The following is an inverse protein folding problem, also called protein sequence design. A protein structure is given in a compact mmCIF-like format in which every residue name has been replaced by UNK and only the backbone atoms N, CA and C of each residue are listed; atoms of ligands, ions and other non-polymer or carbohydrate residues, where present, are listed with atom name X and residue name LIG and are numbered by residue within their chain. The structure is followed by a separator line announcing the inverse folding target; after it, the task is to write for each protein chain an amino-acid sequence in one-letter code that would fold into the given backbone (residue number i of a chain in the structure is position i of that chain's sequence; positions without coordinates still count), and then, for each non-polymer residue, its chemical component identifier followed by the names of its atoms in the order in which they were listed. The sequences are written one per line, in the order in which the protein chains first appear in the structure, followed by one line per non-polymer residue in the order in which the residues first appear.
data_IF_160416742690
#
_entry.id   IF_160416742690
#
_cell.length_a   1.000
_cell.length_b   1.000
_cell.length_c   1.000
_cell.angle_alpha   90.00
_cell.angle_beta   90.00
_cell.angle_gamma   90.00
#
_symmetry.space_group_name_H-M   'P 1'
#
loop_
_entity.id
_entity.type
_entity.pdbx_description
1 polymer ?
#
# COMPACT_ATOMS: atom_id res chain seq x y z
N UNK A 1 15.01 -3.68 -32.60
CA UNK A 1 15.69 -4.78 -32.01
C UNK A 1 15.54 -5.45 -30.50
N UNK A 2 14.72 -6.26 -30.14
CA UNK A 2 14.78 -5.80 -28.30
C UNK A 2 16.61 -6.74 -27.94
N UNK A 3 16.55 -5.68 -27.31
CA UNK A 3 17.88 -5.71 -26.60
C UNK A 3 17.56 -7.17 -25.16
N UNK A 4 18.56 -7.36 -25.40
CA UNK A 4 18.26 -9.20 -24.50
C UNK A 4 18.55 -8.90 -23.39
N UNK A 5 17.34 -9.18 -21.96
CA UNK A 5 17.66 -9.25 -21.01
C UNK A 5 18.64 -9.23 -20.26
N UNK A 6 18.85 -8.12 -19.24
CA UNK A 6 20.21 -8.02 -18.72
C UNK A 6 20.91 -9.60 -17.91
N UNK A 7 22.41 -9.82 -18.30
CA UNK A 7 22.54 -10.90 -17.63
C UNK A 7 22.55 -11.10 -16.09
N UNK A 8 22.46 -12.44 -15.81
CA UNK A 8 22.09 -12.48 -14.61
C UNK A 8 22.88 -12.40 -13.34
N UNK A 9 24.06 -11.99 -13.84
CA UNK A 9 24.53 -11.95 -12.51
C UNK A 9 24.92 -9.93 -11.72
N UNK A 10 23.71 -9.21 -12.09
CA UNK A 10 23.85 -8.27 -10.95
C UNK A 10 22.27 -7.75 -10.76
N UNK A 11 21.41 -8.99 -10.95
CA UNK A 11 19.51 -8.63 -10.39
C UNK A 11 20.03 -8.05 -8.87
N UNK A 12 19.04 -7.18 -8.11
CA UNK A 12 19.28 -6.48 -6.80
C UNK A 12 18.45 -7.77 -6.13
N UNK A 13 18.78 -8.32 -5.03
CA UNK A 13 18.68 -9.88 -4.45
C UNK A 13 17.63 -8.47 -3.08
N UNK A 14 16.37 -9.19 -2.85
CA UNK A 14 15.60 -8.49 -2.07
C UNK A 14 15.93 -9.31 -0.74
N UNK A 15 16.88 -9.41 -0.19
CA UNK A 15 17.64 -10.07 0.72
C UNK A 15 17.79 -9.28 2.35
N UNK A 16 17.45 -8.05 1.93
CA UNK A 16 17.75 -6.79 3.16
C UNK A 16 16.03 -5.76 2.98
N UNK A 17 14.93 -6.47 3.36
CA UNK A 17 14.04 -6.10 3.57
C UNK A 17 13.80 -5.04 3.92
N UNK A 18 12.70 -3.53 3.57
CA UNK A 18 12.85 -2.38 3.92
C UNK A 18 14.25 -1.20 3.86
N UNK A 19 15.10 -1.64 3.02
CA UNK A 19 16.43 -0.63 2.76
C UNK A 19 16.14 -0.17 1.72
N UNK A 20 15.46 -0.50 0.26
CA UNK A 20 14.95 0.10 -0.75
C UNK A 20 16.19 -0.01 -1.22
N UNK A 21 17.35 -0.45 -1.37
CA UNK A 21 18.78 -0.94 -2.10
C UNK A 21 18.00 -0.97 -3.98
N UNK A 22 18.39 0.00 -4.60
CA UNK A 22 18.63 -0.42 -6.08
C UNK A 22 17.08 -0.30 -6.54
N UNK A 23 16.42 0.23 -5.78
CA UNK A 23 15.13 0.84 -6.25
C UNK A 23 14.92 2.03 -7.44
N UNK A 24 13.53 2.13 -7.54
CA UNK A 24 13.58 3.10 -8.56
C UNK A 24 12.75 4.31 -7.88
N UNK A 25 13.16 5.00 -8.09
CA UNK A 25 12.28 6.50 -6.56
C UNK A 25 10.90 6.56 -7.36
N UNK A 26 10.26 7.08 -6.44
CA UNK A 26 8.99 7.39 -6.43
C UNK A 26 8.68 8.23 -7.33
N UNK A 27 7.28 8.48 -7.43
CA UNK A 27 6.93 9.89 -8.10
C UNK A 27 6.71 10.92 -6.51
N UNK A 28 7.77 11.79 -6.93
CA UNK A 28 7.45 12.76 -5.54
C UNK A 28 6.34 13.89 -5.51
N UNK A 29 5.36 13.65 -4.45
CA UNK A 29 4.91 14.48 -4.76
C UNK A 29 5.11 15.64 -3.95
N UNK A 30 5.08 16.91 -4.66
CA UNK A 30 5.64 18.39 -2.98
C UNK A 30 4.27 18.78 -2.55
N UNK A 31 5.11 19.30 -1.61
CA UNK A 31 3.90 19.97 0.07
C UNK A 31 3.22 20.70 -0.48
N UNK A 32 3.29 21.67 -1.62
CA UNK A 32 2.13 22.57 -1.86
C UNK A 32 1.16 21.66 -3.28
N UNK A 33 1.49 20.93 -3.78
CA UNK A 33 0.76 19.91 -4.51
C UNK A 33 -0.57 19.63 -4.08
N UNK A 34 -1.87 19.80 -4.88
CA UNK A 34 -2.81 19.48 -4.59
C UNK A 34 -4.03 19.95 -5.58
N UNK A 35 -5.45 19.69 -5.81
CA UNK A 35 -6.28 20.03 -6.29
C UNK A 35 -7.35 20.47 -5.84
N UNK A 36 -8.30 21.42 -6.40
CA UNK A 36 -9.47 22.12 -5.46
C UNK A 36 -10.33 21.11 -5.88
N UNK A 37 -11.31 20.66 -4.72
CA UNK A 37 -12.25 19.39 -4.44
C UNK A 37 -13.37 20.16 -5.70
N UNK A 38 -13.78 21.11 -6.03
CA UNK A 38 -14.76 21.03 -7.32
C UNK A 38 -14.41 20.80 -8.12
N UNK A 39 -13.02 20.72 -8.53
CA UNK A 39 -12.55 19.78 -9.60
C UNK A 39 -13.17 18.16 -10.18
N UNK A 40 -13.76 17.55 -8.78
CA UNK A 40 -13.62 16.48 -8.94
C UNK A 40 -15.08 16.07 -8.21
N UNK A 41 -16.31 14.89 -8.58
CA UNK A 41 -17.04 14.01 -8.17
C UNK A 41 -16.35 13.28 -6.90
N UNK A 42 -16.64 14.35 -5.60
CA UNK A 42 -17.23 13.78 -4.41
C UNK A 42 -18.21 13.18 -3.56
N UNK A 43 -18.15 12.55 -2.73
CA UNK A 43 -19.18 11.75 -2.44
C UNK A 43 -19.96 12.61 -1.32
N UNK A 44 -20.87 13.14 -1.37
CA UNK A 44 -21.20 14.02 -0.77
C UNK A 44 -20.96 13.92 0.96
N UNK A 45 -21.13 13.54 1.31
CA UNK A 45 -21.25 13.16 2.78
C UNK A 45 -19.50 13.49 3.45
N UNK A 46 -18.79 13.51 2.25
CA UNK A 46 -17.25 14.39 2.69
C UNK A 46 -17.00 15.04 1.52
N UNK A 47 -17.86 15.98 1.30
CA UNK A 47 -17.19 16.80 0.24
C UNK A 47 -16.68 18.06 1.73
N UNK A 48 -17.60 18.62 3.07
CA UNK A 48 -16.83 19.16 3.71
C UNK A 48 -15.57 18.85 4.84
N UNK A 49 -15.23 17.70 4.44
CA UNK A 49 -14.36 16.97 5.01
C UNK A 49 -13.01 17.13 5.00
N UNK A 50 -12.34 17.25 3.58
CA UNK A 50 -11.56 17.38 2.70
C UNK A 50 -11.36 18.50 2.77
N UNK A 51 -9.93 18.89 2.64
CA UNK A 51 -9.05 20.29 2.54
C UNK A 51 -8.76 20.18 1.04
N UNK A 52 -7.84 19.03 0.37
CA UNK A 52 -8.30 19.19 -1.18
C UNK A 52 -7.19 17.45 -1.39
N UNK A 53 -8.07 17.35 -3.14
CA UNK A 53 -7.44 16.17 -3.72
C UNK A 53 -5.82 16.05 -3.79
N UNK A 54 -5.38 15.45 -2.80
CA UNK A 54 -3.54 15.26 -3.24
C UNK A 54 -3.38 14.73 -4.11
N UNK A 55 -4.02 13.17 -4.38
CA UNK A 55 -3.55 12.02 -5.50
C UNK A 55 -4.83 11.70 -6.56
N UNK A 56 -5.28 12.41 -7.50
CA UNK A 56 -6.52 11.66 -8.02
C UNK A 56 -6.86 10.13 -8.81
N UNK A 57 -7.56 9.68 -8.33
CA UNK A 57 -7.33 8.19 -8.51
C UNK A 57 -7.17 7.74 -10.20
N UNK A 58 -7.35 8.30 -11.36
CA UNK A 58 -6.51 7.82 -12.50
C UNK A 58 -5.20 8.03 -12.67
N UNK A 59 -4.59 8.91 -11.89
CA UNK A 59 -2.98 8.80 -11.63
C UNK A 59 -1.90 7.78 -10.78
N UNK A 60 -2.91 7.75 -9.26
CA UNK A 60 -2.87 6.38 -8.88
C UNK A 60 -3.09 5.08 -9.68
N UNK A 61 -3.73 5.29 -10.82
CA UNK A 61 -4.14 4.12 -11.31
C UNK A 61 -2.91 3.67 -12.58
N UNK A 62 -2.11 4.86 -12.94
CA UNK A 62 -1.26 4.86 -13.84
C UNK A 62 -0.01 4.46 -13.59
N UNK A 63 -0.14 5.27 -12.44
CA UNK A 63 1.71 4.78 -11.08
C UNK A 63 1.41 2.90 -10.86
N UNK A 64 -0.22 2.55 -10.22
CA UNK A 64 -0.33 1.18 -9.96
C UNK A 64 0.40 0.20 -11.52
N UNK A 65 0.26 0.43 -12.28
CA UNK A 65 0.30 -0.43 -13.76
C UNK A 65 1.94 0.09 -14.22
N UNK A 66 2.57 0.80 -14.17
CA UNK A 66 3.82 0.87 -13.84
C UNK A 66 4.53 0.06 -12.83
N UNK A 67 4.02 0.19 -11.83
CA UNK A 67 4.91 -1.11 -10.77
C UNK A 67 4.65 -2.37 -10.92
N UNK A 68 3.18 -2.91 -11.47
CA UNK A 68 3.09 -4.00 -11.83
C UNK A 68 3.98 -4.63 -12.89
N UNK A 69 3.87 -3.60 -13.73
CA UNK A 69 5.37 -4.08 -14.72
C UNK A 69 6.40 -4.16 -14.33
N UNK A 70 6.98 -3.35 -13.22
CA UNK A 70 8.75 -3.60 -12.46
C UNK A 70 8.55 -4.79 -11.80
N UNK A 71 7.56 -4.79 -10.87
CA UNK A 71 7.20 -6.34 -10.35
C UNK A 71 7.39 -7.57 -11.08
N UNK A 72 6.79 -7.35 -12.45
CA UNK A 72 7.07 -8.64 -13.21
C UNK A 72 8.07 -8.31 -14.22
N UNK A 73 8.63 -7.68 -14.47
CA UNK A 73 9.98 -7.45 -14.43
C UNK A 73 11.28 -7.58 -13.54
N UNK A 74 10.93 -7.75 -12.64
CA UNK A 74 11.74 -7.90 -11.49
C UNK A 74 11.58 -9.62 -10.69
N UNK A 75 10.62 -10.15 -10.53
CA UNK A 75 10.22 -11.63 -10.32
C UNK A 75 10.10 -12.63 -11.58
N UNK A 76 9.80 -11.87 -13.05
CA UNK A 76 9.83 -12.75 -13.84
C UNK A 76 8.07 -13.95 -13.49
N UNK A 77 8.88 -15.13 -13.70
CA UNK A 77 8.19 -16.06 -13.67
C UNK A 77 8.13 -17.10 -12.39
N UNK A 78 9.09 -16.37 -11.60
CA UNK A 78 9.11 -16.86 -10.28
C UNK A 78 8.31 -17.47 -9.63
N UNK A 79 7.90 -18.48 -8.24
CA UNK A 79 6.74 -18.47 -7.94
C UNK A 79 6.62 -17.37 -6.43
N UNK A 80 5.75 -16.24 -6.84
CA UNK A 80 5.43 -15.25 -6.27
C UNK A 80 3.86 -15.31 -5.48
N UNK A 81 4.19 -15.41 -4.10
CA UNK A 81 3.27 -14.96 -3.09
C UNK A 81 3.00 -13.47 -2.67
N UNK A 82 1.51 -13.28 -3.03
CA UNK A 82 1.30 -11.52 -2.59
C UNK A 82 0.92 -11.79 -1.28
N UNK A 83 1.02 -10.47 -0.58
CA UNK A 83 0.25 -10.82 0.92
C UNK A 83 0.04 -9.21 0.98
N UNK A 84 -1.39 -8.92 0.96
CA UNK A 84 -2.23 -7.84 1.24
C UNK A 84 -2.27 -7.88 2.84
N UNK A 85 -1.78 -6.32 2.91
CA UNK A 85 -2.04 -5.66 4.74
C UNK A 85 -3.49 -5.26 4.75
N UNK A 86 -3.91 -5.83 5.54
CA UNK A 86 -5.65 -5.49 5.58
C UNK A 86 -5.81 -4.34 6.60
N UNK A 87 -6.62 -3.18 6.39
CA UNK A 87 -7.78 -3.13 5.49
C UNK A 87 -6.90 -2.06 4.73
N UNK A 88 -6.21 -1.04 4.73
CA UNK A 88 -5.93 -0.48 3.77
C UNK A 88 -5.38 -0.35 2.48
N UNK A 89 -4.78 -1.70 2.53
CA UNK A 89 -4.39 -1.70 1.11
C UNK A 89 -5.06 -2.08 0.14
N UNK A 90 -6.38 -2.73 0.34
CA UNK A 90 -7.30 -3.71 -0.48
C UNK A 90 -7.57 -2.60 -1.83
N UNK A 91 -7.49 -1.64 -1.75
CA UNK A 91 -7.42 -0.69 -2.75
C UNK A 91 -6.22 -0.85 -3.92
N UNK A 92 -4.98 -0.46 -3.88
CA UNK A 92 -3.75 -1.05 -4.01
C UNK A 92 -3.75 -2.20 -4.45
N UNK A 93 -3.61 -3.13 -3.44
CA UNK A 93 -3.28 -4.58 -4.28
C UNK A 93 -4.59 -5.04 -5.06
N UNK A 94 -5.93 -4.85 -5.08
CA UNK A 94 -6.79 -4.97 -5.88
C UNK A 94 -6.45 -4.77 -7.23
N UNK A 95 -6.36 -3.69 -7.22
CA UNK A 95 -5.61 -2.32 -8.85
C UNK A 95 -4.26 -3.41 -9.04
N UNK A 96 -3.54 -3.74 -8.45
CA UNK A 96 -1.95 -4.40 -8.85
C UNK A 96 -2.28 -5.78 -9.31
N UNK A 97 -3.10 -6.29 -8.17
CA UNK A 97 -3.20 -7.53 -8.88
C UNK A 97 -3.83 -7.93 -10.35
N UNK A 98 -5.01 -7.22 -10.76
CA UNK A 98 -5.72 -6.55 -11.55
C UNK A 98 -4.59 -6.55 -13.26
N UNK A 99 -3.45 -5.29 -12.81
CA UNK A 99 -2.53 -5.09 -13.72
C UNK A 99 -1.56 -6.11 -14.09
N UNK A 100 -1.14 -7.21 -12.67
CA UNK A 100 -0.34 -8.25 -13.23
C UNK A 100 -0.86 -9.64 -13.86
N UNK A 101 -2.36 -9.36 -13.71
CA UNK A 101 -2.91 -10.70 -14.38
C UNK A 101 -3.08 -10.03 -15.56
N UNK A 102 -3.31 -8.68 -16.22
CA UNK A 102 -3.42 -8.13 -17.39
C UNK A 102 -1.64 -8.25 -18.46
N UNK A 103 -0.80 -8.29 -17.51
CA UNK A 103 0.58 -7.99 -18.31
C UNK A 103 0.78 -9.61 -18.42
N UNK A 104 0.50 -10.44 -17.43
CA UNK A 104 0.98 -11.79 -17.55
C UNK A 104 0.11 -12.67 -18.68
N UNK A 105 -1.29 -12.69 -18.88
CA UNK A 105 -2.21 -12.90 -20.02
C UNK A 105 -1.98 -12.54 -21.39
N UNK A 106 -1.94 -11.16 -21.51
CA UNK A 106 -1.55 -10.34 -22.78
C UNK A 106 -0.06 -10.45 -22.96
N UNK A 107 1.06 -10.32 -22.11
CA UNK A 107 2.31 -10.58 -21.97
C UNK A 107 3.40 -12.05 -22.80
N UNK A 108 2.31 -12.92 -22.89
CA UNK A 108 3.01 -14.59 -23.36
C UNK A 108 1.50 -14.94 -24.67
N UNK A 109 2.00 -15.79 -25.10
CA UNK A 109 1.52 -16.97 -26.36
C UNK A 109 0.91 -18.30 -25.16
N UNK A 110 1.78 -18.29 -24.13
CA UNK A 110 1.47 -19.66 -23.32
C UNK A 110 1.48 -19.86 -21.59
N UNK A 111 1.05 -19.36 -20.99
CA UNK A 111 1.13 -19.08 -19.96
C UNK A 111 0.63 -20.58 -19.42
N UNK A 112 1.53 -21.27 -18.16
CA UNK A 112 1.52 -22.86 -17.94
C UNK A 112 0.97 -22.61 -16.54
N UNK A 113 1.45 -21.84 -15.48
CA UNK A 113 0.83 -21.07 -14.24
C UNK A 113 0.44 -19.90 -13.86
N UNK A 114 -0.25 -19.77 -12.46
CA UNK A 114 -0.59 -18.43 -12.47
C UNK A 114 0.19 -17.89 -12.16
N UNK A 115 0.42 -15.84 -12.23
CA UNK A 115 1.53 -15.16 -12.07
C UNK A 115 2.12 -14.73 -11.02
N UNK A 116 1.10 -15.18 -9.69
CA UNK A 116 0.85 -15.10 -8.12
C UNK A 116 -0.21 -16.05 -7.51
N UNK A 117 -0.06 -16.04 -6.23
CA UNK A 117 -0.80 -16.81 -5.15
C UNK A 117 -1.01 -15.44 -4.16
N UNK A 118 -2.25 -15.21 -3.84
CA UNK A 118 -2.41 -14.09 -2.72
C UNK A 118 -3.41 -14.47 -1.49
N UNK A 119 -2.39 -13.63 -0.51
CA UNK A 119 -2.51 -14.22 0.59
C UNK A 119 -3.27 -12.95 1.47
N UNK A 120 -3.66 -12.82 2.73
CA UNK A 120 -4.34 -11.57 3.49
C UNK A 120 -4.04 -11.69 4.89
N UNK A 121 -3.37 -11.03 5.14
CA UNK A 121 -3.28 -10.66 6.75
C UNK A 121 -3.74 -9.15 7.02
N UNK A 122 -3.62 -9.31 8.87
CA UNK A 122 -4.11 -8.02 9.09
C UNK A 122 -3.17 -8.04 10.77
N UNK A 123 -2.60 -6.60 10.38
CA UNK A 123 -1.53 -6.22 11.59
C UNK A 123 -2.21 -5.24 12.75
N UNK A 124 -2.08 -5.83 13.83
CA UNK A 124 -2.27 -4.75 15.02
C UNK A 124 -1.07 -4.22 15.65
N UNK A 125 -0.55 -3.05 16.28
CA UNK A 125 -0.04 -2.86 16.90
C UNK A 125 -0.52 -2.20 17.96
N UNK A 126 -0.34 -2.96 19.19
CA UNK A 126 -0.42 -2.43 20.84
C UNK A 126 0.56 -1.43 21.07
N UNK A 127 -0.68 -0.06 21.38
CA UNK A 127 0.34 0.82 22.18
C UNK A 127 -0.64 1.18 23.47
N UNK A 128 -0.19 0.96 24.49
CA UNK A 128 -0.62 0.82 25.84
C UNK A 128 0.24 1.05 27.19
N UNK A 129 0.26 1.28 28.21
CA UNK A 129 0.75 1.65 29.50
C UNK A 129 1.79 0.40 29.84
N UNK A 130 1.59 -0.37 29.43
CA UNK A 130 2.79 -1.70 29.56
C UNK A 130 3.24 -1.92 28.71
N UNK A 131 2.58 -1.96 27.14
CA UNK A 131 2.79 -2.32 26.02
C UNK A 131 4.60 -2.87 25.40
N UNK A 132 4.80 -4.16 25.50
CA UNK A 132 6.03 -4.49 24.74
C UNK A 132 6.43 -4.34 23.75
N UNK A 133 5.49 -3.85 23.09
CA UNK A 133 5.61 -3.19 21.15
C UNK A 133 5.01 -4.69 20.67
N UNK A 134 4.64 -5.66 20.56
CA UNK A 134 4.51 -6.98 20.06
C UNK A 134 3.56 -6.22 18.69
N UNK A 135 3.67 -7.10 18.02
CA UNK A 135 2.70 -7.00 16.96
C UNK A 135 1.80 -8.13 16.96
N UNK A 136 0.25 -8.06 16.70
CA UNK A 136 -0.49 -9.13 16.15
C UNK A 136 -0.62 -9.26 14.72
N UNK A 137 -0.54 -10.40 14.22
CA UNK A 137 -0.91 -10.70 13.27
C UNK A 137 -1.61 -12.04 13.05
N UNK A 138 -3.00 -11.29 12.66
CA UNK A 138 -3.79 -12.26 12.19
C UNK A 138 -4.29 -12.80 10.62
N UNK A 139 -4.11 -13.95 10.34
CA UNK A 139 -4.01 -14.74 9.14
C UNK A 139 -3.95 -16.29 9.06
N UNK A 140 -4.15 -16.78 8.16
CA UNK A 140 -3.95 -17.87 7.75
C UNK A 140 -2.54 -18.57 8.22
N UNK A 141 -2.20 -19.69 8.36
CA UNK A 141 -0.94 -20.28 8.34
C UNK A 141 0.14 -19.83 8.05
N UNK A 142 1.11 -19.12 7.90
CA UNK A 142 2.42 -18.02 7.22
C UNK A 142 3.14 -19.27 6.66
N UNK A 143 3.46 -20.04 7.32
CA UNK A 143 4.28 -21.11 7.60
C UNK A 143 4.45 -21.99 6.15
N UNK A 144 3.38 -21.18 5.14
CA UNK A 144 3.43 -22.03 3.31
C UNK A 144 4.17 -20.94 2.82
N UNK A 145 4.46 -19.83 3.40
CA UNK A 145 5.19 -18.87 2.65
C UNK A 145 7.22 -18.96 2.67
N UNK A 146 7.56 -20.69 3.99
CA UNK A 146 8.43 -20.64 3.35
C UNK A 146 9.32 -21.17 2.14
N UNK A 147 10.93 -20.71 2.14
CA UNK A 147 11.26 -20.73 0.75
C UNK A 147 10.55 -20.18 -0.74
N UNK A 148 9.46 -19.06 -0.78
CA UNK A 148 8.31 -18.67 -1.30
C UNK A 148 9.55 -17.28 -1.81
N UNK A 149 9.17 -16.72 -2.84
CA UNK A 149 9.44 -15.17 -3.18
C UNK A 149 8.12 -14.81 -2.23
N UNK A 150 8.17 -13.48 -1.18
CA UNK A 150 6.99 -12.92 -0.41
C UNK A 150 7.05 -11.32 -1.36
N UNK A 151 5.80 -10.84 -1.86
CA UNK A 151 5.69 -9.19 -2.12
C UNK A 151 4.52 -8.89 -1.35
N UNK A 152 5.08 -7.80 0.17
CA UNK A 152 4.28 -7.60 0.68
C UNK A 152 3.42 -6.45 0.13
N UNK A 153 2.11 -5.84 0.18
CA UNK A 153 1.34 -4.88 -0.04
C UNK A 153 1.00 -4.15 0.66
N UNK A 154 1.47 -2.97 1.24
CA UNK A 154 1.27 -1.52 2.07
C UNK A 154 0.61 -0.74 1.60
N UNK A 155 -0.58 0.38 1.97
CA UNK A 155 -0.91 1.61 1.74
C UNK A 155 -0.05 2.17 2.01
N UNK A 156 0.76 2.47 2.97
CA UNK A 156 1.40 3.47 3.60
C UNK A 156 2.39 3.31 4.41
N UNK A 157 4.10 3.49 3.95
CA UNK A 157 4.75 3.41 4.66
C UNK A 157 5.07 5.10 5.59
N UNK A 158 4.48 4.98 6.83
CA UNK A 158 4.61 6.13 7.42
C UNK A 158 6.11 5.98 8.30
N UNK A 159 5.61 5.83 9.68
CA UNK A 159 7.23 5.45 10.79
C UNK A 159 8.12 4.22 10.07
N UNK A 160 7.56 3.30 9.70
CA UNK A 160 8.06 2.24 8.94
C UNK A 160 8.02 0.81 10.21
N UNK A 161 7.49 1.17 11.07
CA UNK A 161 7.61 0.56 12.49
C UNK A 161 6.69 -1.28 12.62
N UNK A 162 5.75 -0.86 11.78
CA UNK A 162 4.98 -2.36 11.58
C UNK A 162 5.66 -2.79 10.78
N UNK A 163 6.32 -2.52 9.33
CA UNK A 163 6.51 -3.38 8.35
C UNK A 163 7.97 -4.47 9.11
N UNK A 164 8.87 -2.66 9.50
CA UNK A 164 9.57 -3.77 10.23
C UNK A 164 9.85 -5.20 11.15
N UNK A 165 8.85 -5.04 12.17
CA UNK A 165 8.05 -6.61 12.96
C UNK A 165 7.58 -6.91 12.44
N UNK A 166 6.71 -6.84 11.23
CA UNK A 166 6.37 -7.60 10.10
C UNK A 166 7.37 -8.65 9.27
N UNK A 167 8.46 -7.80 8.71
CA UNK A 167 9.12 -8.35 8.30
C UNK A 167 10.50 -9.28 9.34
N UNK A 168 10.29 -9.05 10.23
CA UNK A 168 11.23 -9.97 11.17
C UNK A 168 10.38 -11.45 11.77
N UNK A 169 9.09 -11.17 11.69
CA UNK A 169 8.27 -11.75 12.06
C UNK A 169 8.56 -13.07 10.72
N UNK A 170 8.57 -12.58 9.55
CA UNK A 170 8.45 -13.33 8.15
C UNK A 170 9.76 -14.20 7.63
N UNK A 171 10.88 -13.56 8.42
CA UNK A 171 12.72 -14.35 8.52
C UNK A 171 12.33 -14.79 9.37
N UNK A 172 11.66 -15.38 10.39
CA UNK A 172 11.82 -16.67 11.02
C UNK A 172 10.75 -17.37 10.47
N UNK A 173 10.18 -17.32 9.79
CA UNK A 173 9.46 -18.30 8.58
C UNK A 173 10.51 -19.09 7.56
N UNK A 174 11.27 -18.05 6.85
CA UNK A 174 12.46 -18.62 6.09
C UNK A 174 11.87 -18.38 4.79
N UNK A 175 11.42 -17.28 4.29
CA UNK A 175 10.65 -16.83 2.84
C UNK A 175 12.39 -16.85 2.05
N UNK A 176 12.48 -17.06 0.52
CA UNK A 176 13.40 -16.83 -0.08
C UNK A 176 13.43 -15.57 -0.39
N UNK A 177 12.73 -14.52 -0.32
CA UNK A 177 12.91 -12.97 -0.29
C UNK A 177 11.29 -12.48 0.00
N UNK A 178 12.16 -11.08 0.64
CA UNK A 178 10.72 -10.46 0.67
C UNK A 178 10.65 -9.37 -0.02
N UNK A 179 10.22 -9.07 -0.82
CA UNK A 179 9.67 -7.54 -1.15
C UNK A 179 8.51 -6.81 -0.93
N UNK A 180 8.71 -5.36 -1.13
CA UNK A 180 7.74 -4.25 -0.62
C UNK A 180 7.37 -3.37 -1.47
N UNK A 181 5.99 -3.74 -1.75
CA UNK A 181 5.18 -2.53 -2.78
C UNK A 181 4.33 -1.77 -1.31
N UNK A 182 4.78 -0.59 -1.85
CA UNK A 182 3.59 0.67 -0.91
C UNK A 182 3.21 1.50 -1.68
N UNK A 183 2.28 2.23 -2.11
CA UNK A 183 1.51 3.06 -2.63
C UNK A 183 1.76 4.42 -2.23
N UNK A 184 2.10 4.50 -0.66
CA UNK A 184 2.66 6.10 -0.51
C UNK A 184 4.03 5.54 0.28
N UNK A 185 5.20 6.44 0.45
CA UNK A 185 5.93 6.84 1.39
C UNK A 185 6.05 8.59 1.62
N UNK A 186 5.90 8.42 3.36
CA UNK A 186 5.81 9.78 4.04
C UNK A 186 7.16 10.48 4.05
N UNK A 187 7.67 11.24 3.58
CA UNK A 187 8.62 12.67 4.16
C UNK A 187 8.28 12.89 5.49
N UNK A 188 8.60 12.28 6.27
CA UNK A 188 8.48 12.24 7.98
C UNK A 188 9.90 12.19 8.95
N UNK A 189 10.43 13.24 9.75
CA UNK A 189 11.02 12.80 10.61
C UNK A 189 11.01 11.50 11.82
N UNK A 190 9.94 11.17 11.95
CA UNK A 190 9.51 9.65 12.77
C UNK A 190 9.85 8.71 11.74
N UNK A 191 10.20 8.62 10.41
CA UNK A 191 10.82 6.84 9.91
C UNK A 191 11.99 6.80 10.62
N UNK A 192 11.69 5.67 10.50
CA UNK A 192 13.10 4.81 10.92
C UNK A 192 13.70 4.31 10.27
N UNK A 193 13.53 5.17 9.02
CA UNK A 193 14.13 4.80 7.69
C UNK A 193 13.91 3.41 6.34
N UNK A 194 12.69 2.64 7.39
CA UNK A 194 12.33 1.65 6.41
C UNK A 194 11.81 2.36 5.27
N UNK A 195 12.28 1.51 3.78
CA UNK A 195 11.97 2.08 2.01
C UNK A 195 11.40 0.77 2.30
N UNK A 196 10.43 1.65 0.81
CA UNK A 196 9.76 -0.09 0.21
C UNK A 196 10.38 -0.05 -1.13
N UNK A 197 10.54 -1.15 -1.84
CA UNK A 197 11.15 -1.55 -3.09
C UNK A 197 10.43 -1.25 -4.32
N UNK A 198 9.02 -1.52 -4.51
CA UNK A 198 8.00 -0.79 -5.09
C UNK A 198 7.11 0.09 -4.81
N UNK A 199 7.99 1.58 -4.57
CA UNK A 199 6.75 2.60 -4.07
C UNK A 199 5.98 3.64 -5.27
N UNK A 200 4.60 3.53 -4.84
CA UNK A 200 3.67 4.51 -5.95
C UNK A 200 4.57 6.07 -5.75
N UNK A 201 4.55 6.47 -4.64
CA UNK A 201 4.49 8.10 -4.27
C UNK A 201 5.21 8.60 -3.19
N UNK A 202 6.43 9.50 -3.71
CA UNK A 202 6.55 9.99 -1.76
C UNK A 202 5.87 11.11 -1.60
N UNK A 203 4.86 10.98 -0.43
CA UNK A 203 4.17 12.18 0.07
C UNK A 203 4.53 12.93 1.10
N UNK A 204 4.05 14.43 1.43
CA UNK A 204 4.34 14.93 2.69
C UNK A 204 3.52 14.33 3.26
N UNK A 205 4.29 14.94 4.44
CA UNK A 205 3.75 14.54 6.16
C UNK A 205 2.42 15.00 6.54
N UNK A 206 1.14 14.62 5.88
CA UNK A 206 0.06 14.88 6.05
C UNK A 206 -1.18 13.56 6.34
N UNK A 207 -1.77 14.06 6.77
CA UNK A 207 -2.70 12.89 7.20
C UNK A 207 -3.94 12.55 6.00
N UNK A 208 -3.69 11.57 5.27
CA UNK A 208 -3.96 11.27 3.69
C UNK A 208 -4.87 9.86 3.91
N UNK A 209 -6.24 10.39 3.20
CA UNK A 209 -7.08 9.27 3.19
C UNK A 209 -7.85 9.34 1.84
N UNK A 210 -8.41 7.92 1.60
CA UNK A 210 -9.24 7.53 0.73
C UNK A 210 -8.51 6.58 0.04
N UNK A 211 -9.21 6.44 -1.16
CA UNK A 211 -8.46 4.86 -1.77
C UNK A 211 -8.31 3.77 -0.68
N UNK A 212 -9.64 3.20 -0.06
CA UNK A 212 -9.15 2.42 1.02
C UNK A 212 -8.32 3.15 2.65
N UNK A 213 -7.52 3.77 2.09
CA UNK A 213 -6.81 4.45 3.32
C UNK A 213 -8.13 5.46 3.95
N UNK A 214 -7.83 5.18 5.92
CA UNK A 214 -8.78 5.77 6.58
C UNK A 214 -8.46 6.82 7.43
N UNK A 215 -9.63 7.42 8.43
CA UNK A 215 -9.49 7.84 9.37
C UNK A 215 -10.57 7.57 10.04
N UNK A 216 -10.53 6.55 11.42
CA UNK A 216 -10.72 5.94 12.05
C UNK A 216 -12.25 5.09 11.41
N UNK A 217 -11.88 4.37 10.42
CA UNK A 217 -12.85 3.45 9.58
C UNK A 217 -13.40 4.48 8.59
N UNK A 218 -13.87 5.70 8.66
CA UNK A 218 -14.33 6.48 7.20
C UNK A 218 -13.41 6.63 6.36
N UNK A 219 -13.82 6.95 5.09
CA UNK A 219 -13.13 7.55 3.96
C UNK A 219 -12.58 6.31 3.24
N UNK A 220 -12.67 5.43 3.07
CA UNK A 220 -11.97 4.27 2.79
C UNK A 220 -12.76 4.00 1.57
N UNK A 221 -14.02 4.38 1.15
CA UNK A 221 -15.13 4.65 0.37
C UNK A 221 -14.66 5.61 -0.78
N UNK A 222 -13.36 6.76 -0.61
CA UNK A 222 -13.29 7.37 -1.59
C UNK A 222 -12.31 7.05 -2.50
N UNK A 223 -12.46 7.51 -4.18
CA UNK A 223 -11.58 6.99 -5.15
C UNK A 223 -10.19 7.98 -5.17
N UNK A 224 -10.36 8.74 -4.43
CA UNK A 224 -8.60 9.82 -4.80
C UNK A 224 -8.16 10.01 -3.16
N UNK A 225 -6.81 9.91 -3.50
CA UNK A 225 -6.01 10.49 -1.82
C UNK A 225 -6.43 11.78 -1.69
N UNK A 226 -6.76 12.26 -0.78
CA UNK A 226 -7.06 13.51 -0.25
C UNK A 226 -6.31 13.90 1.04
N UNK A 227 -6.24 15.24 1.53
CA UNK A 227 -5.83 15.63 2.74
C UNK A 227 -7.29 15.78 3.74
N UNK A 228 -7.13 15.43 4.82
CA UNK A 228 -8.84 15.66 5.54
C UNK A 228 -8.07 16.70 6.17
N UNK A 229 -9.23 17.81 6.61
CA UNK A 229 -9.32 18.78 7.62
C UNK A 229 -9.48 18.84 8.62
N UNK A 230 -8.82 19.93 9.32
CA UNK A 230 -8.99 19.93 11.08
C UNK A 230 -10.81 19.63 11.48
N UNK A 231 -11.67 20.33 11.16
CA UNK A 231 -12.92 19.83 11.46
C UNK A 231 -13.32 18.73 11.39
N UNK A 232 -12.73 17.74 9.92
CA UNK A 232 -13.40 16.50 9.97
C UNK A 232 -12.52 15.43 10.87
N UNK A 233 -11.11 15.42 10.86
CA UNK A 233 -10.16 15.23 12.42
C UNK A 233 -10.89 15.62 13.36
N UNK A 234 -11.66 16.31 14.02
CA UNK A 234 -12.08 16.23 15.38
C UNK A 234 -13.48 15.43 15.49
N UNK A 235 -14.68 16.07 14.17
CA UNK A 235 -15.69 15.22 13.99
C UNK A 235 -15.20 13.73 14.27
N UNK A 236 -14.41 13.02 13.49
CA UNK A 236 -14.39 11.45 13.56
C UNK A 236 -13.00 11.22 14.63
N UNK A 237 -12.68 11.90 15.63
CA UNK A 237 -11.68 11.46 16.38
C UNK A 237 -12.04 10.75 17.55
N UNK A 238 -13.56 10.75 18.01
CA UNK A 238 -14.39 9.60 18.48
C UNK A 238 -15.13 8.47 17.95
N UNK A 239 -14.99 7.18 18.65
CA UNK A 239 -15.07 6.29 18.16
C UNK A 239 -16.36 5.85 18.53
N UNK A 240 -17.39 7.07 18.63
CA UNK A 240 -19.26 7.06 18.26
C UNK A 240 -19.63 7.25 16.92
N UNK A 241 -19.90 6.58 16.17
CA UNK A 241 -20.81 6.70 15.10
C UNK A 241 -21.58 8.22 15.32
N UNK A 242 -21.86 9.10 13.97
CA UNK A 242 -22.81 9.68 14.39
C UNK A 242 -23.74 9.61 14.43
N UNK A 243 -25.01 9.33 15.49
CA UNK A 243 -26.22 8.53 15.64
C UNK A 243 -27.22 9.03 14.21
N UNK A 244 -27.74 8.82 13.35
CA UNK A 244 -28.46 8.82 12.37
C UNK A 244 -29.16 9.48 12.67
N UNK A 245 -30.06 10.78 13.06
CA UNK A 245 -30.94 10.96 13.55
C UNK A 245 -31.85 11.46 12.41
N UNK A 246 -32.82 10.34 12.13
CA UNK A 246 -33.94 10.19 11.03
C UNK A 246 -35.18 11.38 11.73
N UNK A 247 -34.91 12.26 11.46
CA UNK A 247 -35.76 13.39 11.50
C UNK A 247 -36.46 13.25 10.46
N UNK A 248 -37.84 12.49 10.37
CA UNK A 248 -38.94 11.88 10.01
C UNK A 248 -39.82 13.76 10.96
N UNK A 249 -39.92 14.71 9.77
CA UNK A 249 -41.04 15.50 10.57
C UNK A 249 -42.11 15.00 10.18
N UNK A 250 -42.90 15.05 11.47
CA UNK A 250 -44.39 15.00 11.09
C UNK A 250 -45.58 15.78 10.59
#
# INVERSE_FOLDING_TARGET
MYSEPPSSKHRPTLQNPGSGEGRSEPVYISDDTGYALSHFLLPSHYQLDLERVLIPAGFILDRIEKLAHDIKTFYGDQDLHVLCILKGSRGFFNHLLSYLNKIHMYGRPYATSPPYMEHYVRLRSYVGTDSSGQLEVIAEDLSILKNKHVLIVEDIIDTGNTLTKFCDYLRAIGPKSIGIASLLEKRTDKSNGFRGDFVGFSCPDAFVVGFSLDYNEMFRDLEHLCIINDQAKQRYSSKRRPSVDNGVAS
#
